data_IF_786671076020
#
_entry.id   IF_786671076020
#
_cell.length_a   1.000
_cell.length_b   1.000
_cell.length_c   1.000
_cell.angle_alpha   90.00
_cell.angle_beta   90.00
_cell.angle_gamma   90.00
#
_symmetry.space_group_name_H-M   'P 1'
#
loop_
_entity.id
_entity.type
_entity.pdbx_description
1 polymer ?
#
# COMPACT_ATOMS: atom_id res chain seq x y z
N UNK A 1 38.16 27.82 -18.48
CA UNK A 1 37.45 27.00 -17.51
C UNK A 1 37.49 27.33 -16.22
N UNK A 2 35.84 26.65 -15.53
CA UNK A 2 35.53 26.79 -14.33
C UNK A 2 33.93 26.80 -14.43
N UNK A 3 33.25 25.21 -14.88
CA UNK A 3 32.09 24.93 -14.74
C UNK A 3 31.64 25.08 -12.89
N UNK A 4 31.33 25.71 -12.54
CA UNK A 4 30.45 25.64 -10.86
C UNK A 4 29.41 24.43 -10.97
N UNK A 5 29.87 23.41 -10.10
CA UNK A 5 29.09 22.25 -10.29
C UNK A 5 27.92 22.86 -9.07
N UNK A 6 26.59 23.06 -9.34
CA UNK A 6 25.62 23.05 -8.42
C UNK A 6 25.60 22.23 -7.73
N UNK A 7 25.65 22.17 -6.08
CA UNK A 7 25.62 21.41 -5.06
C UNK A 7 24.18 21.72 -4.92
N UNK A 8 23.58 19.98 -4.67
CA UNK A 8 21.99 19.64 -4.81
C UNK A 8 22.48 19.39 -3.19
N UNK A 9 21.64 20.01 -2.63
CA UNK A 9 21.58 19.89 -0.91
C UNK A 9 20.16 19.40 -0.83
N UNK A 10 20.05 18.10 -0.91
CA UNK A 10 18.39 17.82 -0.88
C UNK A 10 18.28 17.56 0.43
N UNK A 11 17.50 18.39 1.16
CA UNK A 11 17.49 18.46 2.71
C UNK A 11 16.35 17.24 2.41
N UNK A 12 16.66 16.19 3.60
CA UNK A 12 16.08 15.64 4.13
C UNK A 12 14.30 15.75 4.43
N UNK A 13 14.20 17.30 4.37
CA UNK A 13 12.52 17.78 4.75
C UNK A 13 11.63 17.44 3.65
N UNK A 14 12.23 17.24 2.25
CA UNK A 14 11.38 17.17 0.93
C UNK A 14 10.58 15.59 0.83
N UNK A 15 11.50 14.91 1.45
CA UNK A 15 11.14 13.29 1.67
C UNK A 15 9.75 12.88 2.43
N UNK A 16 10.25 13.66 3.62
CA UNK A 16 8.83 13.64 4.55
C UNK A 16 7.82 14.24 4.47
N UNK A 17 7.97 15.66 3.36
CA UNK A 17 6.66 15.87 2.61
C UNK A 17 6.19 14.82 1.57
N UNK A 18 6.60 14.73 0.87
CA UNK A 18 6.36 13.40 -0.14
C UNK A 18 5.76 12.21 0.77
N UNK A 19 6.30 11.74 1.78
CA UNK A 19 5.70 10.56 2.32
C UNK A 19 4.18 10.67 3.06
N UNK A 20 4.93 11.93 3.66
CA UNK A 20 3.52 12.41 4.46
C UNK A 20 2.10 12.68 3.36
N UNK A 21 2.15 13.62 2.57
CA UNK A 21 1.34 14.10 1.46
C UNK A 21 0.56 12.37 0.61
N UNK A 22 1.79 11.81 0.19
CA UNK A 22 1.45 10.69 -0.44
C UNK A 22 0.85 9.24 0.20
N UNK A 23 0.89 9.21 1.78
CA UNK A 23 0.12 8.57 2.73
C UNK A 23 -1.49 9.06 2.95
N UNK A 24 -1.43 10.59 3.20
CA UNK A 24 -2.63 10.92 2.97
C UNK A 24 -3.68 10.56 1.95
N UNK A 25 -2.68 11.11 0.77
CA UNK A 25 -3.75 11.01 -0.64
C UNK A 25 -3.80 9.24 -0.69
N UNK A 26 -2.88 8.30 -0.28
CA UNK A 26 -3.27 7.08 -0.61
C UNK A 26 -4.64 6.14 0.43
N UNK A 27 -4.65 7.13 1.86
CA UNK A 27 -5.48 6.90 2.54
C UNK A 27 -7.12 7.21 2.13
N UNK A 28 -6.81 8.62 1.64
CA UNK A 28 -8.10 9.58 0.96
C UNK A 28 -8.97 8.59 0.18
N UNK A 29 -7.86 8.08 -1.37
CA UNK A 29 -7.88 7.74 -2.32
C UNK A 29 -8.97 6.18 -1.73
N UNK A 30 -8.15 5.40 -1.32
CA UNK A 30 -8.94 3.91 -0.64
C UNK A 30 -10.04 4.02 -0.10
N UNK A 31 -10.46 5.31 0.95
CA UNK A 31 -11.51 5.71 1.44
C UNK A 31 -12.64 5.93 0.42
N UNK A 32 -12.21 6.58 -0.86
CA UNK A 32 -13.43 7.04 -1.22
C UNK A 32 -13.42 6.08 -2.96
N UNK A 33 -12.36 5.29 -3.11
CA UNK A 33 -13.28 4.44 -4.34
C UNK A 33 -14.03 3.73 -4.08
N UNK A 34 -14.67 3.13 -4.97
CA UNK A 34 -16.03 2.45 -4.98
C UNK A 34 -15.84 0.88 -4.22
N UNK A 35 -16.82 0.61 -3.52
CA UNK A 35 -16.89 -0.31 -2.62
C UNK A 35 -16.42 -1.42 -3.19
N UNK A 36 -16.45 -2.25 -3.88
CA UNK A 36 -16.39 -3.49 -4.80
C UNK A 36 -14.61 -3.39 -4.95
N UNK A 37 -14.29 -1.93 -5.35
CA UNK A 37 -12.84 -2.10 -5.76
C UNK A 37 -12.00 -2.01 -4.23
N UNK A 38 -12.65 -1.28 -3.39
CA UNK A 38 -12.15 -1.09 -1.84
C UNK A 38 -11.76 -2.79 -1.11
N UNK A 39 -12.99 -3.22 -1.41
CA UNK A 39 -13.27 -4.83 -0.96
C UNK A 39 -12.46 -5.81 -1.20
N UNK A 40 -11.92 -5.68 -3.11
CA UNK A 40 -11.16 -6.60 -3.40
C UNK A 40 -10.10 -6.42 -3.59
N UNK A 41 -9.10 -5.10 -2.93
CA UNK A 41 -7.77 -4.74 -2.94
C UNK A 41 -7.78 -5.45 -1.20
N UNK A 42 -9.06 -4.90 -0.28
CA UNK A 42 -8.68 -5.28 1.31
C UNK A 42 -8.95 -6.94 1.06
N UNK A 43 -9.24 -7.43 0.96
CA UNK A 43 -9.43 -8.64 0.68
C UNK A 43 -8.34 -9.68 0.50
N UNK A 44 -8.19 -9.39 -0.93
CA UNK A 44 -6.40 -9.30 -1.36
C UNK A 44 -5.34 -9.30 -0.06
N UNK A 45 -5.27 -7.86 0.54
CA UNK A 45 -4.27 -7.69 1.89
C UNK A 45 -4.93 -8.49 2.79
N UNK A 46 -6.02 -8.88 3.01
CA UNK A 46 -6.82 -9.81 4.62
C UNK A 46 -5.54 -11.41 3.90
N UNK A 47 -5.74 -11.77 2.61
CA UNK A 47 -5.59 -13.05 2.50
C UNK A 47 -4.16 -13.28 2.51
N UNK A 48 -3.13 -12.36 1.75
CA UNK A 48 -1.49 -12.17 2.04
C UNK A 48 -1.25 -12.29 3.83
N UNK A 49 -2.14 -11.00 4.77
CA UNK A 49 -1.53 -11.07 6.22
C UNK A 49 -2.06 -12.24 6.72
N UNK A 50 -2.73 -13.02 6.54
CA UNK A 50 -2.87 -14.63 6.82
C UNK A 50 -2.21 -15.42 6.39
N UNK A 51 -1.68 -15.57 5.16
CA UNK A 51 -0.64 -16.36 4.79
C UNK A 51 0.94 -15.70 5.36
N UNK A 52 1.20 -14.72 5.56
CA UNK A 52 1.90 -14.01 6.50
C UNK A 52 2.15 -14.17 8.14
N UNK A 53 0.73 -14.69 8.47
CA UNK A 53 0.99 -15.40 10.06
C UNK A 53 1.11 -16.61 10.15
N UNK A 54 0.53 -17.26 8.86
CA UNK A 54 1.24 -18.66 9.15
C UNK A 54 2.33 -19.14 9.11
N UNK A 55 3.53 -18.52 8.49
CA UNK A 55 4.88 -18.49 8.63
C UNK A 55 5.38 -17.26 10.20
N UNK A 56 4.79 -16.85 10.29
CA UNK A 56 5.25 -15.79 11.64
C UNK A 56 4.13 -16.02 12.49
N UNK A 57 4.60 -16.81 13.57
CA UNK A 57 3.69 -16.93 14.60
C UNK A 57 3.40 -15.66 15.97
N UNK A 58 4.78 -15.18 15.50
CA UNK A 58 4.76 -13.70 16.58
C UNK A 58 5.30 -12.59 15.11
N UNK A 59 3.75 -12.26 14.64
CA UNK A 59 3.96 -11.48 13.28
C UNK A 59 4.58 -9.92 13.81
N UNK A 60 5.48 -9.31 13.34
CA UNK A 60 5.76 -7.62 12.95
C UNK A 60 5.06 -7.00 12.65
N UNK A 61 4.51 -5.89 12.93
CA UNK A 61 3.86 -5.31 12.35
C UNK A 61 4.07 -4.21 10.84
N UNK A 62 5.49 -3.97 11.11
CA UNK A 62 6.08 -3.37 9.94
C UNK A 62 6.40 -4.37 8.94
N UNK A 63 6.95 -5.26 9.44
CA UNK A 63 7.42 -6.38 8.15
C UNK A 63 6.02 -7.03 7.70
N UNK A 64 5.19 -7.34 8.76
CA UNK A 64 3.63 -7.37 7.52
C UNK A 64 3.52 -6.53 6.92
N UNK A 65 3.47 -5.14 7.25
CA UNK A 65 2.41 -4.17 6.24
C UNK A 65 3.57 -4.27 4.84
N UNK A 66 4.89 -4.07 4.65
CA UNK A 66 6.09 -3.96 3.92
C UNK A 66 5.56 -5.04 3.02
N UNK A 67 5.50 -6.72 3.11
CA UNK A 67 5.00 -7.94 1.92
C UNK A 67 3.75 -7.77 1.88
N UNK A 68 2.63 -7.37 2.48
CA UNK A 68 1.28 -7.69 2.64
C UNK A 68 1.23 -6.17 1.42
N UNK A 69 1.79 -5.07 1.09
CA UNK A 69 1.46 -4.18 0.96
C UNK A 69 2.10 -3.99 -0.89
N UNK A 70 3.49 -4.94 -0.66
CA UNK A 70 4.03 -5.61 -2.60
C UNK A 70 3.37 -6.57 -2.69
N UNK A 71 3.15 -7.94 -1.79
CA UNK A 71 1.86 -8.77 -2.47
C UNK A 71 0.83 -7.68 -3.31
N UNK A 72 -0.02 -7.26 -2.63
CA UNK A 72 -0.73 -6.16 -3.24
C UNK A 72 -0.68 -5.91 -4.18
N UNK A 73 0.26 -5.05 -4.22
CA UNK A 73 0.88 -4.26 -5.66
C UNK A 73 0.84 -5.45 -6.51
N UNK A 74 1.57 -6.44 -6.76
CA UNK A 74 2.02 -7.97 -7.24
C UNK A 74 0.32 -7.75 -7.98
N UNK A 75 -0.67 -8.32 -7.11
CA UNK A 75 -1.67 -8.93 -8.09
C UNK A 75 -2.28 -7.89 -7.95
N UNK A 76 -1.97 -6.85 -8.46
CA UNK A 76 -2.43 -5.89 -9.02
C UNK A 76 -3.98 -6.33 -10.28
N UNK A 77 -3.29 -7.14 -11.46
CA UNK A 77 -4.05 -7.54 -12.25
C UNK A 77 -4.83 -8.55 -11.85
N UNK A 78 -5.07 -9.44 -11.12
CA UNK A 78 -5.59 -10.36 -10.13
C UNK A 78 -7.11 -9.82 -9.19
N UNK A 79 -6.69 -8.31 -8.67
CA UNK A 79 -7.70 -7.32 -8.41
C UNK A 79 -8.18 -6.05 -9.27
N UNK A 80 -7.85 -6.46 -10.14
CA UNK A 80 -8.47 -5.54 -11.21
C UNK A 80 -9.27 -6.88 -12.24
N UNK A 81 -9.59 -7.80 -11.96
CA UNK A 81 -9.85 -8.67 -12.97
C UNK A 81 -11.34 -8.93 -12.39
N UNK A 82 -10.93 -9.11 -10.49
CA UNK A 82 -12.15 -9.44 -10.00
C UNK A 82 -13.02 -8.42 -9.64
N UNK A 83 -12.35 -7.01 -9.66
CA UNK A 83 -12.82 -5.84 -9.51
C UNK A 83 -14.29 -5.48 -10.13
N UNK A 84 -14.60 -6.57 -11.75
CA UNK A 84 -15.24 -6.03 -12.70
C UNK A 84 -15.30 -4.83 -13.37
N UNK A 85 -16.30 -3.67 -13.23
CA UNK A 85 -16.40 -2.66 -13.73
C UNK A 85 -15.65 -1.97 -13.08
N UNK A 86 -15.00 -1.93 -11.86
CA UNK A 86 -14.17 -0.78 -11.80
C UNK A 86 -12.49 -0.94 -11.21
N UNK A 87 -12.29 -2.09 -12.28
CA UNK A 87 -10.97 -2.61 -12.31
C UNK A 87 -10.01 -1.34 -12.83
N UNK A 88 -9.99 -0.47 -13.42
CA UNK A 88 -9.15 0.54 -14.24
C UNK A 88 -9.63 1.47 -12.76
N UNK A 89 -10.27 1.79 -12.22
CA UNK A 89 -10.52 3.07 -11.06
C UNK A 89 -9.38 1.93 -9.80
N UNK A 90 -9.57 0.68 -9.69
CA UNK A 90 -8.29 -0.53 -8.98
C UNK A 90 -7.26 0.12 -9.10
N UNK A 91 -7.01 -0.46 -10.75
CA UNK A 91 -5.17 -0.20 -11.07
C UNK A 91 -5.01 1.57 -11.11
N UNK A 92 -6.14 2.34 -11.34
CA UNK A 92 -5.25 3.87 -10.82
C UNK A 92 -5.11 4.04 -9.57
N UNK A 93 -6.06 3.55 -8.24
CA UNK A 93 -5.76 3.41 -6.70
C UNK A 93 -4.45 2.71 -6.38
N UNK A 94 -4.11 1.72 -7.20
CA UNK A 94 -3.07 0.89 -6.63
C UNK A 94 -2.04 1.59 -7.89
N UNK A 95 -1.56 2.02 -8.16
CA UNK A 95 -1.05 3.48 -8.62
C UNK A 95 -0.37 4.40 -7.99
N UNK A 96 -1.88 4.59 -6.85
CA UNK A 96 -1.70 5.90 -6.35
C UNK A 96 -1.00 5.02 -4.58
N UNK A 97 -1.08 4.67 -4.28
CA UNK A 97 -0.35 3.56 -3.10
C UNK A 97 -1.05 3.11 -2.08
N UNK A 98 -2.21 2.84 -2.96
CA UNK A 98 -3.71 2.27 -1.45
C UNK A 98 -3.29 0.99 -1.24
N UNK A 99 -2.46 0.08 -1.68
CA UNK A 99 -1.65 -1.17 -1.16
C UNK A 99 -1.34 -0.67 0.65
N UNK A 100 -0.83 0.59 0.63
CA UNK A 100 -0.27 0.71 2.08
C UNK A 100 -1.47 0.51 2.78
N UNK A 101 -2.60 1.70 2.98
CA UNK A 101 -3.67 1.10 4.07
C UNK A 101 -4.06 0.04 3.94
N UNK A 102 -4.29 -0.88 3.05
CA UNK A 102 -5.28 -1.96 2.70
C UNK A 102 -3.99 -2.62 3.88
N UNK A 103 -2.39 -3.18 3.19
CA UNK A 103 -1.61 -3.62 3.95
C UNK A 103 -1.41 -3.36 5.66
N UNK A 104 -1.55 -1.99 6.14
CA UNK A 104 -2.08 -1.43 7.46
C UNK A 104 -3.08 -2.15 7.91
N UNK A 105 -4.20 -2.33 7.32
CA UNK A 105 -5.75 -2.33 8.14
C UNK A 105 -5.43 -3.50 8.41
N UNK A 106 -4.99 -5.32 7.43
CA UNK A 106 -4.43 -6.76 7.29
C UNK A 106 -3.59 -6.91 8.16
N UNK A 107 -2.31 -5.91 8.83
CA UNK A 107 -1.26 -6.60 9.41
C UNK A 107 -2.06 -6.22 10.68
N UNK A 108 -3.11 -5.34 11.35
CA UNK A 108 -2.68 -4.80 12.08
C UNK A 108 -4.31 -5.61 12.98
N UNK A 109 -4.83 -6.31 12.26
CA UNK A 109 -5.71 -7.43 12.35
C UNK A 109 -4.94 -8.74 12.70
N UNK A 110 -4.39 -9.01 12.14
CA UNK A 110 -3.69 -10.27 12.78
C UNK A 110 -2.47 -10.16 14.14
N UNK A 111 -2.09 -8.62 14.48
CA UNK A 111 -0.63 -8.37 14.82
C UNK A 111 -1.45 -7.92 16.45
N UNK A 112 -2.50 -7.94 16.91
CA UNK A 112 -3.81 -7.56 17.86
C UNK A 112 -4.17 -8.41 18.14
N UNK A 113 -4.20 -9.55 17.45
CA UNK A 113 -4.84 -11.11 17.82
C UNK A 113 -3.46 -12.56 18.32
N UNK A 114 -2.28 -11.81 17.74
CA UNK A 114 -1.16 -12.11 18.86
C UNK A 114 -0.47 -11.96 20.26
#
# INVERSE_FOLDING_TARGET
>A
MSSEMGEIHRTGQDINDEIVHFGGQAESIFSSLAEQGRLSIQKKADELAAQYLESNPNPDYYDCVEIVAEGVLTAGNEIKASSGSWGESVEAALGAGVQMPAAKIACKRITMLS
#
